data_IF_710110250467
#
_entry.id   IF_710110250467
#
_cell.length_a   1.000
_cell.length_b   1.000
_cell.length_c   1.000
_cell.angle_alpha   90.00
_cell.angle_beta   90.00
_cell.angle_gamma   90.00
#
_symmetry.space_group_name_H-M   'P 1'
#
loop_
_entity.id
_entity.type
_entity.pdbx_description
1 polymer ?
#
# COMPACT_ATOMS: atom_id res chain seq x y z
N UNK A 1 -58.17 -20.25 37.94
CA UNK A 1 -56.99 -19.88 38.62
C UNK A 1 -55.94 -20.17 36.77
N UNK A 2 -55.63 -19.41 36.45
CA UNK A 2 -54.59 -18.32 36.45
C UNK A 2 -54.76 -17.53 35.46
N UNK A 3 -54.43 -16.61 36.52
CA UNK A 3 -54.48 -15.46 35.77
C UNK A 3 -52.95 -15.10 35.58
N UNK A 4 -51.76 -14.68 34.41
CA UNK A 4 -50.40 -14.80 34.74
C UNK A 4 -50.21 -13.07 34.31
N UNK A 5 -49.84 -12.92 35.22
CA UNK A 5 -49.56 -10.51 34.92
C UNK A 5 -48.53 -10.59 34.08
N UNK A 6 -49.26 -9.24 33.42
CA UNK A 6 -48.63 -8.36 32.75
C UNK A 6 -47.53 -7.70 33.59
N UNK A 7 -45.80 -8.16 33.36
CA UNK A 7 -45.45 -7.00 33.97
C UNK A 7 -44.44 -5.83 33.43
N UNK A 8 -44.56 -4.43 34.16
CA UNK A 8 -44.53 -3.14 33.94
C UNK A 8 -43.13 -3.25 33.02
N UNK A 9 -42.52 -2.50 32.02
CA UNK A 9 -41.53 -2.09 30.97
C UNK A 9 -40.91 -0.73 31.92
N UNK A 10 -39.88 -1.13 32.02
CA UNK A 10 -38.66 -0.57 32.86
C UNK A 10 -38.19 0.54 31.83
N UNK A 11 -38.79 1.87 32.34
CA UNK A 11 -38.13 2.99 31.30
C UNK A 11 -37.17 3.44 31.80
N UNK A 12 -35.66 3.12 31.07
CA UNK A 12 -34.37 3.42 31.16
C UNK A 12 -34.37 5.60 30.93
N UNK A 13 -33.93 6.01 32.27
CA UNK A 13 -33.18 6.96 32.19
C UNK A 13 -31.99 7.30 30.97
N UNK A 14 -32.04 8.37 30.19
CA UNK A 14 -31.52 8.77 29.39
C UNK A 14 -29.64 8.93 29.86
N UNK A 15 -29.07 8.24 28.97
CA UNK A 15 -27.43 8.37 29.47
C UNK A 15 -26.86 10.40 29.02
N UNK A 16 -26.03 10.87 29.80
CA UNK A 16 -25.48 12.00 29.77
C UNK A 16 -24.35 11.62 28.82
N UNK A 17 -24.33 12.46 27.72
CA UNK A 17 -23.49 12.88 25.99
C UNK A 17 -22.40 13.78 27.21
N UNK A 18 -21.11 13.50 26.77
CA UNK A 18 -20.36 13.92 27.25
C UNK A 18 -19.79 15.15 26.03
N UNK A 19 -19.90 16.76 26.35
CA UNK A 19 -19.60 17.66 25.37
C UNK A 19 -18.24 17.06 24.35
N UNK A 20 -18.66 17.37 23.03
CA UNK A 20 -17.79 17.53 21.96
C UNK A 20 -17.27 18.66 22.21
N UNK A 21 -17.48 19.70 22.72
CA UNK A 21 -16.78 21.50 22.74
C UNK A 21 -15.50 21.59 23.16
N UNK A 22 -14.73 20.64 23.90
CA UNK A 22 -13.83 20.73 25.26
C UNK A 22 -12.53 20.56 23.96
N UNK A 23 -12.70 19.63 23.34
CA UNK A 23 -11.65 18.84 23.09
C UNK A 23 -10.48 19.54 21.26
N UNK A 24 -12.06 20.09 21.07
CA UNK A 24 -11.03 21.29 19.76
C UNK A 24 -10.61 22.13 19.79
N UNK A 25 -10.81 22.79 21.21
CA UNK A 25 -10.68 24.06 21.75
C UNK A 25 -9.16 24.33 22.30
N UNK A 26 -8.35 22.41 22.43
CA UNK A 26 -6.65 22.82 22.91
C UNK A 26 -6.13 22.44 21.97
N UNK A 27 -6.50 21.56 20.49
CA UNK A 27 -5.55 21.41 19.55
C UNK A 27 -5.21 23.01 18.87
N UNK A 28 -6.45 24.13 18.72
CA UNK A 28 -6.13 25.02 18.01
C UNK A 28 -5.44 26.01 18.87
N UNK A 29 -4.85 25.70 20.18
CA UNK A 29 -3.91 26.72 21.05
C UNK A 29 -2.99 26.10 21.35
N UNK A 30 -2.36 24.61 20.98
CA UNK A 30 -1.15 24.33 21.18
C UNK A 30 -0.75 24.67 19.74
N UNK A 31 -1.28 24.87 18.30
CA UNK A 31 -0.81 25.13 17.16
C UNK A 31 -0.83 26.82 17.02
N UNK A 32 -1.17 27.20 17.90
CA UNK A 32 -0.41 29.21 17.89
C UNK A 32 0.15 29.39 18.43
N UNK A 33 0.47 28.44 19.56
CA UNK A 33 1.83 28.61 20.52
C UNK A 33 3.40 28.36 19.71
N UNK A 34 3.06 27.20 18.88
CA UNK A 34 4.12 26.64 18.05
C UNK A 34 4.75 27.67 17.56
N UNK A 35 3.33 28.24 16.47
CA UNK A 35 3.87 29.24 15.75
C UNK A 35 4.70 30.63 16.10
N UNK A 36 3.90 30.91 17.47
CA UNK A 36 4.27 32.09 17.72
C UNK A 36 5.74 31.93 18.80
N UNK A 37 6.57 31.23 19.07
CA UNK A 37 7.47 30.72 19.53
C UNK A 37 8.86 30.38 18.43
N UNK A 38 8.36 29.97 17.28
CA UNK A 38 8.86 29.77 15.72
C UNK A 38 9.70 30.97 15.31
N UNK A 39 8.50 32.32 15.15
CA UNK A 39 8.80 33.33 14.62
C UNK A 39 9.33 34.56 15.42
N UNK A 40 9.55 33.95 16.90
CA UNK A 40 10.46 34.83 17.84
C UNK A 40 12.27 34.48 17.72
N UNK A 41 12.48 33.21 17.61
CA UNK A 41 13.34 32.38 17.49
C UNK A 41 14.53 33.14 15.98
N UNK A 42 13.07 33.75 14.81
CA UNK A 42 14.15 33.88 13.81
C UNK A 42 14.02 35.32 13.62
N UNK A 43 13.20 35.94 14.54
CA UNK A 43 13.47 37.58 14.70
C UNK A 43 14.32 37.99 15.58
N UNK A 44 14.76 37.55 16.70
CA UNK A 44 15.61 37.80 17.69
C UNK A 44 16.70 37.13 18.43
N UNK A 45 17.19 36.49 16.95
CA UNK A 45 18.19 36.18 17.09
C UNK A 45 19.80 36.83 16.74
N UNK A 46 20.06 37.83 17.94
CA UNK A 46 21.20 38.89 17.80
C UNK A 46 22.28 38.32 17.56
N UNK A 47 22.73 39.09 16.37
CA UNK A 47 24.61 39.03 16.07
C UNK A 47 24.83 39.66 17.10
N UNK A 48 26.12 38.33 17.70
CA UNK A 48 26.99 38.74 18.47
C UNK A 48 28.18 38.47 17.74
N UNK A 49 28.95 39.33 17.20
CA UNK A 49 30.46 39.20 16.66
C UNK A 49 30.97 38.15 16.92
N UNK A 50 31.96 37.29 16.67
CA UNK A 50 33.36 36.72 16.47
C UNK A 50 33.95 37.69 15.81
N UNK A 51 35.36 37.60 16.27
CA UNK A 51 37.13 38.68 15.69
C UNK A 51 37.12 37.84 14.40
N UNK A 52 37.33 38.78 13.33
CA UNK A 52 38.13 37.85 12.04
C UNK A 52 39.71 38.13 12.69
N UNK A 53 39.58 36.54 12.64
CA UNK A 53 41.33 36.04 12.50
C UNK A 53 41.59 35.88 11.19
N UNK A 54 42.28 36.40 10.61
CA UNK A 54 43.46 36.47 8.72
C UNK A 54 44.22 34.98 8.98
N UNK A 55 42.97 34.51 8.44
CA UNK A 55 43.68 32.84 7.76
C UNK A 55 44.01 33.12 6.40
N UNK A 56 45.09 33.23 5.94
CA UNK A 56 46.00 32.70 4.90
C UNK A 56 45.65 31.58 4.48
N UNK A 57 44.94 31.93 3.31
CA UNK A 57 44.34 30.38 2.75
C UNK A 57 45.73 30.61 1.83
N UNK A 58 46.28 29.09 2.46
CA UNK A 58 46.96 28.50 1.17
C UNK A 58 46.37 27.72 0.54
N UNK A 59 46.48 28.09 -0.90
CA UNK A 59 45.57 27.62 -2.01
C UNK A 59 47.06 26.35 -2.47
N UNK A 60 46.39 25.00 -1.76
CA UNK A 60 47.34 24.16 -2.12
C UNK A 60 46.08 23.47 -3.57
N UNK A 61 46.51 23.95 -4.59
CA UNK A 61 46.01 23.41 -6.12
C UNK A 61 46.47 22.18 -5.70
N UNK A 62 45.74 21.00 -5.31
CA UNK A 62 45.81 19.62 -5.45
C UNK A 62 44.47 19.48 -6.60
N UNK A 63 45.86 19.33 -7.91
CA UNK A 63 44.86 18.98 -9.15
C UNK A 63 44.13 17.66 -9.06
N UNK A 64 43.16 17.44 -8.47
CA UNK A 64 42.33 15.95 -9.02
C UNK A 64 42.61 15.75 -10.16
N UNK A 65 43.56 14.78 -10.99
CA UNK A 65 43.00 14.66 -12.05
C UNK A 65 41.52 14.25 -12.66
N UNK A 66 41.60 15.49 -14.02
CA UNK A 66 40.19 14.99 -14.41
C UNK A 66 39.70 13.93 -14.65
N UNK A 67 38.48 13.25 -14.52
CA UNK A 67 38.00 11.92 -14.88
C UNK A 67 38.63 11.49 -16.28
N UNK A 68 39.20 10.49 -16.85
CA UNK A 68 39.46 9.96 -17.61
C UNK A 68 38.14 9.97 -18.32
N UNK A 69 38.23 9.98 -19.67
CA UNK A 69 36.93 9.77 -20.47
C UNK A 69 35.94 8.31 -20.15
N UNK A 70 36.69 7.33 -19.60
CA UNK A 70 36.11 6.20 -19.35
C UNK A 70 35.46 6.61 -17.81
N UNK A 71 35.90 7.19 -17.08
CA UNK A 71 35.28 7.21 -15.44
C UNK A 71 34.39 8.14 -15.70
N UNK A 72 34.14 9.24 -16.48
CA UNK A 72 32.71 9.91 -16.90
C UNK A 72 31.84 9.06 -17.25
N UNK A 73 32.44 8.33 -18.40
CA UNK A 73 31.04 7.43 -18.94
C UNK A 73 30.81 5.93 -18.07
N UNK A 74 32.03 5.36 -17.54
CA UNK A 74 31.75 4.35 -16.63
C UNK A 74 30.81 4.80 -15.38
N UNK A 75 29.97 6.10 -15.06
CA UNK A 75 29.68 6.40 -14.23
C UNK A 75 27.99 7.08 -15.12
N UNK A 76 28.10 7.32 -16.38
CA UNK A 76 27.19 7.73 -16.94
C UNK A 76 26.06 6.96 -17.44
N UNK A 77 27.22 5.40 -17.69
CA UNK A 77 26.35 4.07 -18.07
C UNK A 77 26.14 3.15 -16.89
N UNK A 78 25.65 3.85 -15.92
CA UNK A 78 24.83 2.77 -15.77
C UNK A 78 23.69 2.59 -16.35
N UNK A 79 23.68 2.12 -17.38
CA UNK A 79 22.81 1.67 -18.07
C UNK A 79 22.57 -0.26 -17.14
N UNK A 80 22.13 0.03 -16.62
CA UNK A 80 20.86 -0.85 -15.67
C UNK A 80 19.85 -1.99 -17.12
N UNK A 81 20.63 -2.44 -17.92
CA UNK A 81 19.88 -3.75 -18.16
C UNK A 81 18.92 -4.36 -17.63
N UNK A 82 17.98 -4.18 -18.01
CA UNK A 82 16.67 -4.92 -17.43
C UNK A 82 16.77 -6.29 -18.11
N UNK A 83 16.77 -7.15 -16.94
CA UNK A 83 16.30 -8.74 -17.78
C UNK A 83 15.39 -9.04 -18.01
N UNK A 84 15.66 -9.39 -19.47
CA UNK A 84 14.57 -9.74 -20.27
C UNK A 84 13.79 -10.95 -20.02
N UNK A 85 14.38 -11.93 -19.46
CA UNK A 85 13.67 -13.18 -19.23
C UNK A 85 13.06 -13.42 -17.57
N UNK A 86 13.72 -12.94 -17.14
CA UNK A 86 13.61 -13.15 -15.02
C UNK A 86 12.47 -11.69 -14.44
N UNK A 87 11.89 -10.82 -15.82
CA UNK A 87 11.16 -9.66 -15.50
C UNK A 87 9.50 -10.07 -15.81
N UNK A 88 8.81 -11.20 -15.55
CA UNK A 88 7.28 -11.52 -16.00
C UNK A 88 6.55 -10.66 -14.62
N UNK A 89 5.81 -9.92 -15.57
CA UNK A 89 4.45 -9.02 -14.51
C UNK A 89 3.49 -9.49 -14.71
N UNK A 90 2.73 -9.00 -13.59
CA UNK A 90 1.22 -9.58 -13.18
C UNK A 90 0.47 -8.04 -12.76
N UNK A 91 0.33 -7.19 -13.83
CA UNK A 91 -0.50 -5.57 -14.01
C UNK A 91 0.24 -5.29 -12.97
N UNK A 92 -1.13 -4.39 -12.30
CA UNK A 92 -0.73 -3.16 -11.56
C UNK A 92 -0.12 -3.90 -9.79
N UNK A 93 0.73 -2.64 -9.63
CA UNK A 93 1.57 -3.43 -8.24
C UNK A 93 2.50 -4.28 -8.36
N UNK A 94 2.48 -5.01 -9.92
CA UNK A 94 3.69 -5.85 -10.17
C UNK A 94 4.70 -5.16 -10.39
N UNK A 95 5.36 -4.00 -10.33
CA UNK A 95 6.59 -3.07 -10.73
C UNK A 95 6.69 -2.72 -9.43
N UNK A 96 6.38 -3.00 -8.17
CA UNK A 96 6.42 -2.14 -7.32
C UNK A 96 7.51 -3.35 -6.60
N UNK A 97 8.19 -2.81 -4.93
CA UNK A 97 8.79 -3.82 -4.35
C UNK A 97 8.20 -4.95 -3.89
N UNK A 98 7.93 -6.42 -3.69
CA UNK A 98 6.59 -7.52 -3.31
C UNK A 98 6.24 -6.77 -1.80
N UNK A 99 5.38 -6.71 -1.78
CA UNK A 99 4.41 -6.45 -0.94
C UNK A 99 4.43 -7.25 0.93
N UNK A 100 4.65 -7.05 1.40
CA UNK A 100 4.54 -7.30 2.93
C UNK A 100 3.13 -7.85 3.05
N UNK A 101 2.65 -8.52 4.20
CA UNK A 101 1.49 -8.88 4.51
C UNK A 101 0.44 -7.49 5.17
N UNK A 102 0.94 -6.34 5.45
CA UNK A 102 0.89 -5.10 6.59
C UNK A 102 0.18 -4.45 4.85
N UNK A 103 0.80 -4.58 3.73
CA UNK A 103 0.85 -3.84 2.49
C UNK A 103 -0.17 -3.89 1.68
N UNK A 104 -0.30 -5.60 1.60
CA UNK A 104 -1.20 -6.11 1.14
C UNK A 104 -3.04 -6.00 1.98
N UNK A 105 -2.91 -6.03 3.38
CA UNK A 105 -4.02 -5.73 4.04
C UNK A 105 -4.45 -4.45 3.72
N UNK A 106 -3.43 -3.15 3.50
CA UNK A 106 -4.09 -2.06 3.22
C UNK A 106 -4.66 -1.50 1.82
N UNK A 107 -4.02 -2.61 1.19
CA UNK A 107 -4.71 -2.25 -0.19
C UNK A 107 -6.58 -3.22 -0.38
N UNK A 108 -6.24 -4.49 0.62
CA UNK A 108 -7.39 -4.80 0.50
C UNK A 108 -8.72 -4.11 1.83
N UNK A 109 -7.74 -3.16 2.39
CA UNK A 109 -8.57 -2.20 3.18
C UNK A 109 -9.02 -0.91 2.59
N UNK A 110 -8.45 -0.92 1.72
CA UNK A 110 -8.83 0.00 0.48
C UNK A 110 -10.09 -0.34 -0.34
N UNK A 111 -9.66 -1.57 -1.04
CA UNK A 111 -11.27 -2.25 -1.64
C UNK A 111 -12.26 -2.00 -0.97
N UNK A 112 -12.54 -2.52 0.80
CA UNK A 112 -13.73 -3.08 1.48
C UNK A 112 -14.24 -1.46 1.77
N UNK A 113 -13.62 -0.33 2.05
CA UNK A 113 -13.56 1.35 1.81
C UNK A 113 -14.41 2.04 0.71
N UNK A 114 -14.06 1.37 -0.34
CA UNK A 114 -14.47 1.81 -1.60
C UNK A 114 -15.87 0.84 -1.69
N UNK A 115 -16.11 0.37 -0.85
CA UNK A 115 -17.37 -0.54 -1.33
C UNK A 115 -17.66 -2.15 -2.48
N UNK A 116 -15.82 -1.95 -2.64
CA UNK A 116 -15.15 -3.06 -3.91
C UNK A 116 -15.73 -4.44 -2.79
N UNK A 117 -16.04 -5.41 -3.68
CA UNK A 117 -15.79 -6.74 -3.24
C UNK A 117 -14.96 -7.72 -3.60
N UNK A 118 -14.04 -8.21 -2.30
CA UNK A 118 -13.02 -8.54 -2.82
C UNK A 118 -12.88 -10.29 -2.67
N UNK A 119 -12.30 -10.48 -3.79
CA UNK A 119 -12.33 -12.04 -4.28
C UNK A 119 -11.17 -12.47 -4.82
N UNK A 120 -10.53 -14.02 -4.26
CA UNK A 120 -9.63 -14.48 -4.36
C UNK A 120 -9.26 -15.46 -5.71
N UNK A 121 -8.14 -15.25 -6.50
CA UNK A 121 -8.33 -16.36 -7.47
C UNK A 121 -6.45 -16.52 -7.23
N UNK A 122 -6.55 -18.01 -8.08
CA UNK A 122 -5.13 -18.76 -8.39
C UNK A 122 -5.26 -19.70 -9.49
N UNK A 123 -3.87 -19.97 -9.83
CA UNK A 123 -3.58 -20.43 -10.93
C UNK A 123 -2.10 -21.13 -10.47
N UNK A 124 -1.87 -22.19 -11.80
CA UNK A 124 -0.36 -22.34 -11.76
C UNK A 124 0.37 -22.17 -12.35
N UNK A 125 0.11 -21.06 -13.15
CA UNK A 125 0.83 -20.86 -14.83
C UNK A 125 1.21 -19.48 -14.42
N UNK A 126 -0.17 -18.46 -13.86
CA UNK A 126 0.50 -17.31 -14.24
C UNK A 126 0.59 -16.24 -14.86
N UNK A 127 0.29 -16.78 -16.39
CA UNK A 127 0.64 -16.27 -17.94
C UNK A 127 -0.62 -16.56 -18.80
N UNK A 128 -0.73 -15.75 -19.44
CA UNK A 128 -1.40 -15.41 -20.48
C UNK A 128 -0.74 -16.11 -21.86
N UNK A 129 -1.12 -16.89 -22.39
CA UNK A 129 -0.90 -17.54 -23.64
C UNK A 129 -1.97 -17.72 -24.51
N UNK A 130 -1.52 -18.06 -25.81
CA UNK A 130 -2.57 -18.64 -26.89
C UNK A 130 -2.40 -19.72 -27.55
N UNK A 131 -3.38 -20.89 -27.33
CA UNK A 131 -3.66 -22.22 -27.66
C UNK A 131 -4.94 -22.23 -28.65
N UNK A 132 -6.04 -21.98 -28.03
CA UNK A 132 -6.93 -21.99 -28.80
C UNK A 132 -7.36 -21.61 -30.10
N UNK A 133 -7.15 -19.82 -29.94
CA UNK A 133 -7.58 -19.11 -31.25
C UNK A 133 -6.53 -17.80 -31.29
N UNK A 134 -6.24 -17.47 -32.68
CA UNK A 134 -5.59 -16.19 -33.22
C UNK A 134 -5.90 -15.42 -33.21
N UNK A 135 -7.34 -15.15 -32.88
CA UNK A 135 -7.74 -14.01 -33.10
C UNK A 135 -8.15 -12.40 -32.37
N UNK A 136 -8.12 -11.31 -33.38
CA UNK A 136 -7.77 -10.27 -32.30
C UNK A 136 -8.43 -9.74 -31.19
N UNK A 137 -7.57 -9.84 -29.74
CA UNK A 137 -7.98 -9.44 -28.40
C UNK A 137 -8.64 -10.69 -27.80
N UNK A 138 -8.47 -12.07 -28.47
CA UNK A 138 -8.27 -13.25 -27.92
C UNK A 138 -7.34 -13.69 -27.49
N UNK A 139 -6.82 -14.57 -25.62
CA UNK A 139 -6.28 -14.60 -25.38
C UNK A 139 -6.77 -15.67 -24.20
N UNK A 140 -5.54 -16.97 -23.92
CA UNK A 140 -5.92 -18.43 -23.04
C UNK A 140 -4.97 -17.53 -21.66
N UNK A 141 -5.86 -18.14 -20.65
CA UNK A 141 -4.72 -18.30 -19.43
C UNK A 141 -5.31 -16.68 -18.51
N UNK A 142 -6.50 -15.90 -18.82
CA UNK A 142 -6.87 -14.46 -18.55
C UNK A 142 -7.53 -14.83 -17.44
N UNK A 143 -8.46 -15.76 -17.33
CA UNK A 143 -8.86 -16.27 -16.30
C UNK A 143 -8.36 -17.61 -15.39
N UNK A 144 -8.29 -16.95 -13.87
CA UNK A 144 -7.90 -18.24 -13.08
C UNK A 144 -8.65 -18.59 -12.02
N UNK A 145 -8.37 -19.79 -11.53
CA UNK A 145 -9.55 -20.54 -10.58
C UNK A 145 -9.90 -19.67 -9.14
N UNK A 146 -11.56 -19.22 -9.39
CA UNK A 146 -11.91 -18.63 -7.97
C UNK A 146 -11.33 -19.57 -6.62
N UNK A 147 -10.82 -18.78 -5.81
CA UNK A 147 -11.20 -19.49 -4.54
C UNK A 147 -12.47 -19.06 -3.82
N UNK A 148 -13.16 -20.06 -3.51
CA UNK A 148 -14.52 -20.20 -2.92
C UNK A 148 -15.31 -18.95 -3.61
N UNK A 149 -15.81 -18.28 -2.57
CA UNK A 149 -16.81 -17.20 -3.68
C UNK A 149 -16.54 -15.99 -3.56
N UNK A 150 -16.46 -14.46 -4.16
CA UNK A 150 -16.52 -13.35 -3.33
C UNK A 150 -17.03 -13.56 -1.98
N UNK A 151 -16.48 -12.41 -1.16
CA UNK A 151 -16.19 -12.20 -0.11
C UNK A 151 -17.32 -10.98 0.36
N UNK A 152 -18.50 -11.14 -0.21
CA UNK A 152 -19.95 -10.39 0.02
C UNK A 152 -19.76 -10.36 1.54
N UNK A 153 -19.86 -8.32 2.01
CA UNK A 153 -19.92 -7.83 3.13
C UNK A 153 -18.82 -8.29 3.62
N UNK A 154 -17.43 -8.59 3.38
CA UNK A 154 -15.97 -8.00 4.11
C UNK A 154 -15.82 -6.61 4.98
N UNK A 155 -15.85 -6.81 6.22
CA UNK A 155 -15.67 -5.90 6.44
C UNK A 155 -14.29 -5.22 7.04
N UNK A 156 -13.61 -6.55 7.02
CA UNK A 156 -12.25 -6.41 8.00
C UNK A 156 -11.35 -7.52 7.23
N UNK A 157 -10.39 -6.51 6.53
CA UNK A 157 -9.37 -7.07 5.62
C UNK A 157 -8.54 -8.47 6.43
N UNK A 158 -8.19 -8.60 7.79
CA UNK A 158 -7.94 -9.74 8.13
C UNK A 158 -8.30 -10.76 7.92
N UNK A 159 -9.68 -11.11 7.11
CA UNK A 159 -10.32 -12.21 6.99
C UNK A 159 -10.11 -12.84 5.92
N UNK A 160 -10.21 -11.67 4.82
CA UNK A 160 -9.40 -11.95 3.67
C UNK A 160 -8.35 -12.37 3.41
N UNK A 161 -7.51 -11.78 3.83
CA UNK A 161 -5.62 -12.40 4.45
C UNK A 161 -5.63 -13.73 4.88
N UNK A 162 -6.37 -14.22 5.74
CA UNK A 162 -7.12 -15.34 6.04
C UNK A 162 -7.09 -16.10 5.20
N UNK A 163 -8.27 -15.47 4.61
CA UNK A 163 -8.31 -16.70 3.28
C UNK A 163 -7.41 -17.32 1.79
N UNK A 164 -6.66 -15.70 2.00
CA UNK A 164 -5.18 -16.32 1.10
C UNK A 164 -4.01 -17.09 2.22
N UNK A 165 -3.75 -17.06 2.65
CA UNK A 165 -3.10 -17.97 3.72
C UNK A 165 -3.96 -19.86 3.59
N UNK A 166 -5.05 -19.34 3.97
CA UNK A 166 -5.57 -21.11 3.20
C UNK A 166 -5.67 -21.62 1.82
N UNK A 167 -5.76 -20.60 0.93
CA UNK A 167 -5.31 -20.74 -0.85
C UNK A 167 -4.11 -21.13 -0.78
N UNK A 168 -2.95 -20.36 0.25
CA UNK A 168 -1.80 -20.74 -0.29
C UNK A 168 -0.97 -22.19 0.19
N UNK A 169 -1.61 -22.57 1.78
CA UNK A 169 -1.65 -23.48 2.12
C UNK A 169 -2.14 -25.20 1.03
N UNK A 170 -3.10 -24.34 0.90
CA UNK A 170 -3.58 -25.80 -0.34
C UNK A 170 -3.50 -26.00 -1.63
N UNK A 171 -2.59 -24.61 -1.79
CA UNK A 171 -1.50 -24.28 -3.37
C UNK A 171 -0.63 -24.06 -3.42
N UNK A 172 0.53 -24.69 -2.92
CA UNK A 172 1.62 -24.06 -2.52
C UNK A 172 2.44 -23.61 -3.82
N UNK A 173 2.05 -24.19 -4.99
CA UNK A 173 2.76 -24.09 -6.16
C UNK A 173 1.59 -22.83 -7.20
N UNK A 174 1.00 -22.43 -6.33
CA UNK A 174 -0.26 -21.52 -7.00
C UNK A 174 0.20 -19.97 -7.15
N UNK A 175 0.19 -19.38 -7.63
CA UNK A 175 0.51 -17.97 -7.97
C UNK A 175 -1.42 -17.54 -7.34
N UNK A 176 -1.79 -16.19 -6.48
CA UNK A 176 -2.88 -16.20 -6.21
C UNK A 176 -2.55 -14.45 -6.30
N UNK A 177 -3.79 -13.94 -6.50
CA UNK A 177 -4.66 -12.82 -6.80
C UNK A 177 -5.40 -12.20 -5.96
N UNK A 178 -5.69 -10.75 -5.37
CA UNK A 178 -6.62 -10.44 -5.55
C UNK A 178 -7.12 -9.62 -6.33
N UNK A 179 -8.93 -9.85 -6.26
CA UNK A 179 -9.87 -8.95 -6.99
C UNK A 179 -10.50 -8.02 -6.28
N UNK A 180 -10.88 -6.90 -7.22
CA UNK A 180 -12.19 -6.12 -6.08
C UNK A 180 -12.91 -5.47 -7.39
N UNK A 181 -13.94 -6.32 -6.84
CA UNK A 181 -15.63 -6.28 -8.11
C UNK A 181 -16.37 -4.99 -7.47
N UNK A 182 -16.75 -4.49 -8.53
CA UNK A 182 -17.64 -3.01 -8.34
C UNK A 182 -19.53 -3.53 -8.70
N UNK A 183 -20.21 -3.42 -8.23
CA UNK A 183 -21.38 -4.69 -8.48
C UNK A 183 -22.30 -3.52 -9.06
N UNK A 184 -21.91 -1.83 -8.36
CA UNK A 184 -22.77 -1.18 -9.51
C UNK A 184 -22.47 -0.58 -11.17
N UNK A 185 -20.77 -0.54 -11.28
CA UNK A 185 -20.36 -0.38 -12.71
C UNK A 185 -20.90 -2.11 -13.22
N UNK A 186 -20.42 -2.76 -12.39
CA UNK A 186 -21.00 -4.18 -13.24
C UNK A 186 -18.97 -4.71 -13.89
N UNK A 187 -18.04 -4.25 -13.31
CA UNK A 187 -16.69 -4.51 -13.23
C UNK A 187 -15.76 -5.15 -12.04
N UNK A 188 -14.60 -5.41 -12.66
CA UNK A 188 -13.36 -5.74 -12.02
C UNK A 188 -12.89 -4.21 -12.07
N UNK A 189 -12.86 -3.58 -10.90
CA UNK A 189 -11.97 -2.01 -11.01
C UNK A 189 -10.69 -2.23 -10.23
N UNK A 190 -10.68 -3.74 -9.62
CA UNK A 190 -9.19 -3.48 -8.77
C UNK A 190 -8.41 -5.11 -9.11
N UNK A 191 -7.49 -5.09 -8.79
CA UNK A 191 -6.58 -6.60 -9.24
C UNK A 191 -4.80 -6.21 -8.41
N UNK A 192 -4.61 -7.55 -7.95
CA UNK A 192 -3.04 -7.22 -8.07
C UNK A 192 -2.39 -8.76 -7.20
N UNK A 193 -1.17 -9.40 -7.71
CA UNK A 193 -0.66 -10.74 -7.11
C UNK A 193 -0.47 -10.52 -5.47
N UNK A 194 -0.46 -11.17 -4.77
CA UNK A 194 -0.66 -11.30 -3.35
C UNK A 194 0.80 -12.56 -2.62
N UNK A 195 0.53 -13.43 -3.74
CA UNK A 195 1.58 -14.94 -3.62
C UNK A 195 2.21 -15.30 -5.10
N UNK A 196 3.21 -15.62 -4.98
CA UNK A 196 4.05 -16.26 -5.90
C UNK A 196 4.35 -17.79 -5.56
N UNK A 197 4.74 -19.16 -6.44
CA UNK A 197 5.12 -20.09 -6.06
C UNK A 197 6.61 -20.33 -5.47
N UNK A 198 6.81 -20.83 -3.94
CA UNK A 198 7.43 -20.86 -2.92
C UNK A 198 8.57 -22.13 -3.70
N UNK A 199 9.59 -21.38 -4.40
CA UNK A 199 10.78 -22.71 -5.29
C UNK A 199 10.57 -21.64 -7.36
N UNK A 200 9.73 -20.92 -7.63
CA UNK A 200 10.09 -20.91 -8.75
C UNK A 200 11.08 -19.67 -9.02
N UNK A 201 12.20 -19.85 -9.35
CA UNK A 201 13.79 -18.82 -9.99
C UNK A 201 12.59 -19.18 -11.92
N UNK A 202 12.82 -17.92 -12.68
CA UNK A 202 12.67 -18.21 -13.77
C UNK A 202 13.63 -18.20 -14.55
#
# INVERSE_FOLDING_TARGET
RYLRAIAPVSLRTPRHIPSMKLSLAASVIANVALCTALVCLVTFGGRLGAPVASRTMAFSRTVTPAPTFRSAVANAYCEEVVDPTRNVRYETMSYMPDFNERDQEAQVNYMIRNGLIPCIEFDQQGVTFRENSRMPNYYDGRYWTMWKLPMFGATDARQVMQEVRECQRNNPKAYIRILGFDNIKQVQCMGFLVAKPSGGYY
#
